data_IF_139873670523
#
_entry.id   IF_139873670523
#
_cell.length_a   1.000
_cell.length_b   1.000
_cell.length_c   1.000
_cell.angle_alpha   90.00
_cell.angle_beta   90.00
_cell.angle_gamma   90.00
#
_symmetry.space_group_name_H-M   'P 1'
#
loop_
_entity.id
_entity.type
_entity.pdbx_description
1 polymer ?
#
# COMPACT_ATOMS: atom_id res chain seq x y z
N UNK A 1 -13.11 21.51 -20.36
CA UNK A 1 -13.37 21.26 -19.54
C UNK A 1 -11.39 21.24 -19.10
N UNK A 2 -11.19 22.32 -17.97
CA UNK A 2 -9.50 22.68 -17.93
C UNK A 2 -9.41 21.67 -16.68
N UNK A 3 -8.35 20.66 -16.68
CA UNK A 3 -8.16 20.11 -15.69
C UNK A 3 -6.64 21.19 -15.45
N UNK A 4 -7.07 21.53 -14.04
CA UNK A 4 -6.37 22.60 -13.27
C UNK A 4 -4.69 21.54 -12.89
N UNK A 5 -3.67 21.93 -13.35
CA UNK A 5 -2.59 20.70 -12.64
C UNK A 5 -2.17 21.07 -10.96
N UNK A 6 -2.27 20.03 -10.25
CA UNK A 6 -2.33 19.24 -9.04
C UNK A 6 -0.92 19.86 -8.45
N UNK A 7 -0.71 20.75 -8.02
CA UNK A 7 0.89 21.14 -7.55
C UNK A 7 1.53 19.92 -6.97
N UNK A 8 2.99 19.98 -7.74
CA UNK A 8 3.81 18.44 -7.04
C UNK A 8 3.88 18.39 -5.58
N UNK A 9 3.05 19.31 -4.59
CA UNK A 9 3.46 19.53 -3.01
C UNK A 9 2.36 19.29 -2.04
N UNK A 10 1.25 18.83 -2.78
CA UNK A 10 0.05 18.19 -2.16
C UNK A 10 0.08 17.34 -1.19
N UNK A 11 -0.06 17.31 0.57
CA UNK A 11 0.00 15.83 1.15
C UNK A 11 -1.57 15.29 0.61
N UNK A 12 -1.37 14.01 0.75
CA UNK A 12 -2.46 12.67 -0.10
C UNK A 12 -4.04 13.29 0.27
N UNK A 13 -4.38 13.79 -0.71
CA UNK A 13 -5.42 14.57 -1.19
C UNK A 13 -6.65 13.50 -0.23
N UNK A 14 -7.90 14.58 0.53
CA UNK A 14 -8.55 13.39 0.73
C UNK A 14 -9.68 12.59 0.32
N UNK A 15 -9.64 13.17 -1.22
CA UNK A 15 -10.32 12.37 -1.97
C UNK A 15 -9.24 10.81 -2.34
N UNK A 16 -7.84 11.27 -2.09
CA UNK A 16 -6.97 9.97 -2.60
C UNK A 16 -7.34 9.18 -1.43
N UNK A 17 -7.24 9.60 -0.07
CA UNK A 17 -7.11 8.71 1.33
C UNK A 17 -9.13 8.43 1.06
N UNK A 18 -10.03 8.70 0.54
CA UNK A 18 -11.43 8.31 0.32
C UNK A 18 -11.22 6.94 -0.28
N UNK A 19 -10.58 7.38 -1.55
CA UNK A 19 -10.42 6.14 -2.56
C UNK A 19 -9.64 5.04 -2.26
N UNK A 20 -8.48 5.31 -1.89
CA UNK A 20 -7.69 4.44 -0.80
C UNK A 20 -8.61 3.33 -0.07
N UNK A 21 -9.29 3.77 0.97
CA UNK A 21 -10.36 3.22 1.97
C UNK A 21 -11.53 2.55 1.25
N UNK A 22 -11.64 3.11 0.05
CA UNK A 22 -13.16 2.29 -0.80
C UNK A 22 -11.99 1.35 -1.19
N UNK A 23 -11.28 1.42 -1.81
CA UNK A 23 -10.68 -0.21 -2.56
C UNK A 23 -9.33 -0.97 -0.92
N UNK A 24 -10.18 -0.63 -0.07
CA UNK A 24 -9.19 -1.29 1.28
C UNK A 24 -7.96 -1.47 1.16
N UNK A 25 -6.89 -0.08 0.66
CA UNK A 25 -5.95 0.30 0.43
C UNK A 25 -5.79 1.64 1.73
N UNK A 26 -6.22 1.76 2.97
CA UNK A 26 -6.56 2.92 3.56
C UNK A 26 -5.24 2.52 4.77
N UNK A 27 -4.37 1.23 4.58
CA UNK A 27 -3.38 1.29 5.91
C UNK A 27 -1.92 1.58 5.01
N UNK A 28 -2.14 1.57 3.42
CA UNK A 28 -1.02 2.02 2.76
C UNK A 28 -1.33 3.74 2.90
N UNK A 29 -2.18 4.14 3.50
CA UNK A 29 -1.84 5.51 3.56
C UNK A 29 -0.97 6.36 4.38
N UNK A 30 -0.85 5.79 5.56
CA UNK A 30 0.45 6.28 6.46
C UNK A 30 1.30 6.30 5.66
N UNK A 31 2.03 5.39 4.86
CA UNK A 31 3.18 5.19 4.35
C UNK A 31 3.32 6.03 2.78
N UNK A 32 2.22 6.51 2.53
CA UNK A 32 2.07 6.63 0.97
C UNK A 32 3.15 8.11 0.43
N UNK A 33 3.02 9.39 1.97
CA UNK A 33 3.68 9.76 1.41
C UNK A 33 5.30 9.90 1.18
N UNK A 34 6.22 9.34 2.06
CA UNK A 34 7.40 8.48 2.32
C UNK A 34 7.76 7.70 0.91
N UNK A 35 6.55 6.63 0.33
CA UNK A 35 6.62 6.20 -0.72
C UNK A 35 6.30 7.11 -2.27
N UNK A 36 5.91 8.01 -1.93
CA UNK A 36 5.52 8.61 -3.20
C UNK A 36 7.36 10.05 -3.27
N UNK A 37 7.96 10.41 -2.18
CA UNK A 37 9.00 10.61 -1.73
C UNK A 37 9.97 10.15 -2.63
N UNK A 38 10.43 8.93 -2.37
CA UNK A 38 11.01 7.84 -2.92
C UNK A 38 10.52 7.29 -4.20
N UNK A 39 9.64 7.39 -4.52
CA UNK A 39 9.32 7.46 -6.39
C UNK A 39 9.62 8.31 -6.94
N UNK A 40 9.45 9.67 -6.32
CA UNK A 40 10.30 10.98 -7.00
C UNK A 40 11.82 10.93 -7.32
N UNK A 41 12.43 10.53 -5.80
CA UNK A 41 14.22 10.38 -5.80
C UNK A 41 14.64 9.46 -6.74
N UNK A 42 13.58 7.91 -6.95
CA UNK A 42 14.14 7.18 -7.60
C UNK A 42 13.78 7.31 -9.42
N UNK A 43 12.80 8.37 -9.68
CA UNK A 43 12.69 8.71 -10.65
C UNK A 43 11.52 8.03 -11.48
N UNK A 44 10.37 7.12 -10.72
CA UNK A 44 9.86 6.38 -10.71
C UNK A 44 8.61 6.56 -11.84
N UNK A 45 8.67 6.04 -13.34
CA UNK A 45 7.18 6.36 -13.95
C UNK A 45 6.16 6.64 -12.95
N UNK A 46 5.07 6.84 -13.02
CA UNK A 46 3.56 6.57 -12.14
C UNK A 46 3.09 5.71 -12.06
N UNK A 47 3.01 4.60 -13.19
CA UNK A 47 2.93 3.34 -14.00
C UNK A 47 3.29 2.71 -13.00
N UNK A 48 5.13 2.58 -13.12
CA UNK A 48 6.03 1.81 -11.76
C UNK A 48 5.60 2.03 -10.67
N UNK A 49 5.35 3.54 -9.96
CA UNK A 49 5.04 3.80 -8.10
C UNK A 49 3.63 2.69 -8.01
N UNK A 50 2.08 2.96 -9.57
CA UNK A 50 1.41 2.51 -8.99
C UNK A 50 1.62 0.70 -8.91
N UNK A 51 2.19 0.10 -9.98
CA UNK A 51 2.59 -1.09 -9.84
C UNK A 51 3.19 -1.71 -8.45
N UNK A 52 4.33 -1.11 -7.92
CA UNK A 52 4.80 -1.16 -6.90
C UNK A 52 3.62 -1.12 -5.58
N UNK A 53 2.69 -0.36 -5.45
CA UNK A 53 2.44 0.15 -4.81
C UNK A 53 0.85 -0.74 -4.62
N UNK A 54 0.53 -1.39 -5.34
CA UNK A 54 -0.80 -2.46 -5.88
C UNK A 54 0.54 -3.74 -5.08
N UNK A 55 1.18 -4.04 -6.00
CA UNK A 55 2.58 -5.37 -5.43
C UNK A 55 2.63 -5.31 -3.71
N UNK A 56 2.53 -4.50 -3.15
CA UNK A 56 3.02 -4.48 -1.68
C UNK A 56 1.40 -4.91 -1.12
N UNK A 57 0.49 -3.87 -1.46
CA UNK A 57 -0.74 -4.24 -0.94
C UNK A 57 -1.50 -5.48 -0.80
N UNK A 58 -1.10 -5.98 -1.98
CA UNK A 58 -1.40 -7.82 -2.65
C UNK A 58 -0.44 -8.81 -1.56
N UNK A 59 0.90 -8.39 -1.35
CA UNK A 59 1.67 -8.94 -0.19
C UNK A 59 1.12 -8.95 1.14
N UNK A 60 0.63 -7.34 1.37
CA UNK A 60 0.27 -7.37 3.01
C UNK A 60 -1.42 -8.21 3.05
N UNK A 61 -2.39 -8.12 1.79
CA UNK A 61 -3.76 -8.82 2.15
C UNK A 61 -2.86 -10.19 2.25
N UNK A 62 -2.08 -11.13 1.05
CA UNK A 62 -1.39 -12.42 1.41
C UNK A 62 -1.22 -12.81 3.04
N UNK A 63 -0.12 -11.87 3.42
CA UNK A 63 0.62 -11.39 4.95
C UNK A 63 -1.02 -12.33 5.61
N UNK A 64 -1.71 -11.17 5.79
CA UNK A 64 -3.09 -11.01 6.60
C UNK A 64 -3.75 -12.56 6.48
N UNK A 65 -3.91 -12.97 5.38
CA UNK A 65 -4.76 -13.54 5.25
C UNK A 65 -4.49 -14.95 5.45
N UNK A 66 -2.81 -15.28 5.68
CA UNK A 66 -2.22 -16.46 6.03
C UNK A 66 -1.99 -16.29 7.48
N UNK A 67 -2.03 -14.96 8.22
CA UNK A 67 -2.13 -14.69 9.46
C UNK A 67 -3.04 -15.25 10.25
N UNK A 68 -4.16 -14.85 9.52
CA UNK A 68 -5.74 -15.35 10.28
C UNK A 68 -5.85 -16.74 9.57
N UNK A 69 -5.65 -17.48 8.66
CA UNK A 69 -5.42 -18.74 8.50
C UNK A 69 -4.81 -19.58 9.56
N UNK A 70 -3.48 -19.23 9.58
CA UNK A 70 -2.62 -19.53 10.89
C UNK A 70 -3.00 -19.38 12.32
N UNK A 71 -4.00 -18.53 12.97
CA UNK A 71 -4.60 -18.43 13.81
C UNK A 71 -5.94 -18.97 14.35
N UNK A 72 -6.55 -19.16 13.15
CA UNK A 72 -7.98 -20.23 13.00
C UNK A 72 -7.52 -21.46 13.21
N UNK A 73 -6.17 -22.01 12.49
CA UNK A 73 -6.13 -23.36 12.52
C UNK A 73 -5.27 -23.59 13.95
N UNK A 74 -5.07 -22.80 15.19
CA UNK A 74 -4.23 -22.50 16.39
C UNK A 74 -2.92 -22.79 16.18
N UNK A 75 -2.33 -22.26 15.02
CA UNK A 75 -0.98 -22.82 14.80
C UNK A 75 -0.27 -21.66 15.80
N UNK A 76 0.51 -21.78 16.23
CA UNK A 76 1.53 -21.16 17.81
C UNK A 76 2.49 -20.07 16.25
N UNK A 77 2.23 -18.97 17.14
CA UNK A 77 3.55 -17.82 15.84
C UNK A 77 4.65 -18.15 15.97
N UNK A 78 5.27 -18.90 17.26
CA UNK A 78 6.53 -18.99 17.49
C UNK A 78 6.71 -20.50 16.86
N UNK A 79 6.06 -21.09 15.58
CA UNK A 79 5.90 -22.55 15.28
C UNK A 79 6.90 -21.96 14.14
N UNK A 80 8.52 -22.63 14.09
CA UNK A 80 9.24 -22.44 12.72
C UNK A 80 9.11 -23.88 12.16
N UNK A 81 9.16 -23.78 11.19
CA UNK A 81 8.94 -24.44 9.82
C UNK A 81 10.78 -25.04 10.10
N UNK A 82 10.72 -26.43 10.89
CA UNK A 82 12.47 -26.65 10.31
C UNK A 82 12.56 -26.95 8.99
N UNK A 83 13.69 -26.62 8.30
CA UNK A 83 14.56 -27.09 6.82
C UNK A 83 15.55 -28.40 7.07
#
# INVERSE_FOLDING_TARGET
MTSTPRSAADPVGTDLLRLLKTLKLGALADTLPDRAALARQHKLSHIGFLETLLADEVTRRESRSAALRSAKAGLDPSMRFDT
#
